data_IF_115481112942
#
_entry.id   IF_115481112942
#
_cell.length_a   1.000
_cell.length_b   1.000
_cell.length_c   1.000
_cell.angle_alpha   90.00
_cell.angle_beta   90.00
_cell.angle_gamma   90.00
#
_symmetry.space_group_name_H-M   'P 1'
#
loop_
_entity.id
_entity.type
_entity.pdbx_description
1 polymer ?
#
# COMPACT_ATOMS: atom_id res chain seq x y z
N UNK A 1 32.22 -3.72 3.31
CA UNK A 1 31.44 -3.53 4.42
C UNK A 1 30.27 -4.35 4.27
N UNK A 2 29.70 -5.32 5.50
CA UNK A 2 29.02 -6.53 5.87
C UNK A 2 27.62 -5.49 5.40
N UNK A 3 26.85 -5.91 4.62
CA UNK A 3 25.28 -5.47 4.16
C UNK A 3 25.05 -5.99 5.73
N UNK A 4 23.94 -4.76 6.09
CA UNK A 4 22.92 -5.16 6.76
C UNK A 4 21.61 -4.89 6.44
N UNK A 5 20.07 -5.64 6.57
CA UNK A 5 19.11 -4.80 6.23
C UNK A 5 18.42 -3.46 7.17
N UNK A 6 19.36 -3.55 8.43
CA UNK A 6 19.13 -2.21 9.51
C UNK A 6 19.98 -1.76 9.58
N UNK A 7 20.84 -1.13 8.63
CA UNK A 7 21.72 -0.16 7.96
C UNK A 7 21.21 1.29 8.98
N UNK A 8 22.40 2.04 9.36
CA UNK A 8 21.81 3.67 9.95
C UNK A 8 21.56 4.36 8.82
N UNK A 9 21.89 4.09 7.77
CA UNK A 9 21.86 4.80 6.08
C UNK A 9 20.43 4.49 6.20
N UNK A 10 20.13 3.43 5.57
CA UNK A 10 18.55 3.30 5.70
C UNK A 10 17.73 3.75 6.22
N UNK A 11 17.78 3.84 7.60
CA UNK A 11 17.19 4.36 8.78
C UNK A 11 17.06 6.31 8.09
N UNK A 12 18.28 6.74 8.05
CA UNK A 12 18.25 8.07 7.73
C UNK A 12 17.52 8.32 6.37
N UNK A 13 17.90 7.32 4.92
CA UNK A 13 17.13 7.93 3.98
C UNK A 13 15.32 7.43 4.34
N UNK A 14 14.87 6.55 5.11
CA UNK A 14 13.69 6.28 4.80
C UNK A 14 12.68 7.76 5.91
N UNK A 15 13.79 8.03 7.02
CA UNK A 15 13.33 9.12 7.57
C UNK A 15 13.07 10.30 7.31
N UNK A 16 14.17 10.28 6.34
CA UNK A 16 14.34 11.71 4.82
C UNK A 16 12.74 11.94 4.30
N UNK A 17 12.40 10.91 3.59
CA UNK A 17 11.38 10.62 2.87
C UNK A 17 10.18 11.04 3.48
N UNK A 18 9.94 10.25 4.71
CA UNK A 18 8.83 10.63 5.62
C UNK A 18 8.38 11.64 6.37
N UNK A 19 9.96 12.45 6.51
CA UNK A 19 9.83 13.84 6.66
C UNK A 19 9.43 14.37 5.73
N UNK A 20 9.61 14.65 4.66
CA UNK A 20 9.20 15.21 3.34
C UNK A 20 7.82 15.01 3.50
N UNK A 21 7.25 14.04 3.08
CA UNK A 21 5.82 13.60 3.31
C UNK A 21 4.61 13.77 4.60
N UNK A 22 5.15 13.94 5.47
CA UNK A 22 4.65 14.49 6.74
C UNK A 22 4.62 16.19 6.53
N UNK A 23 5.69 17.03 6.03
CA UNK A 23 5.59 18.21 5.63
C UNK A 23 4.70 18.74 4.62
N UNK A 24 4.71 18.05 3.96
CA UNK A 24 3.79 18.30 2.56
C UNK A 24 2.47 17.76 3.44
N UNK A 25 2.08 16.70 4.26
CA UNK A 25 0.89 16.45 4.57
C UNK A 25 0.64 17.98 5.36
N UNK A 26 0.97 18.20 6.28
CA UNK A 26 0.99 19.53 7.13
C UNK A 26 0.28 21.24 6.12
N UNK A 27 1.59 21.14 4.97
CA UNK A 27 1.48 22.21 4.37
C UNK A 27 -0.16 22.25 3.42
N UNK A 28 -0.89 20.77 2.92
CA UNK A 28 -1.76 20.90 2.48
C UNK A 28 -3.40 20.89 3.68
N UNK A 29 -2.88 20.33 4.68
CA UNK A 29 -3.65 20.44 6.16
C UNK A 29 -3.79 21.77 6.01
N UNK A 30 -2.64 22.68 6.09
CA UNK A 30 -2.86 24.64 6.66
C UNK A 30 -3.63 25.08 5.59
N UNK A 31 -3.34 24.43 4.38
CA UNK A 31 -3.63 25.43 2.90
C UNK A 31 -5.34 25.24 2.72
N UNK A 32 -5.68 24.06 3.33
CA UNK A 32 -6.96 23.38 3.19
C UNK A 32 -7.92 24.18 4.17
N UNK A 33 -7.44 24.43 5.44
CA UNK A 33 -8.10 25.16 6.42
C UNK A 33 -8.22 26.23 5.99
N UNK A 34 -7.25 27.10 5.79
CA UNK A 34 -6.97 28.61 4.83
C UNK A 34 -8.28 28.66 3.91
N UNK A 35 -8.37 27.96 2.77
CA UNK A 35 -9.47 27.96 2.14
C UNK A 35 -10.40 27.59 2.23
N UNK A 36 -10.69 26.96 3.39
CA UNK A 36 -12.33 26.81 4.32
C UNK A 36 -12.76 28.14 4.53
N UNK A 37 -12.02 28.64 5.43
CA UNK A 37 -12.42 30.25 6.06
C UNK A 37 -12.82 30.89 4.80
N UNK A 38 -11.86 31.29 3.67
CA UNK A 38 -11.89 32.21 2.39
C UNK A 38 -13.02 32.21 1.49
N UNK A 39 -13.55 30.78 2.00
CA UNK A 39 -14.74 30.58 0.84
C UNK A 39 -15.95 30.37 1.86
N UNK A 40 -16.18 30.76 3.02
CA UNK A 40 -16.82 31.28 4.37
C UNK A 40 -17.54 29.82 4.68
N UNK A 41 -16.84 28.52 4.59
CA UNK A 41 -17.60 27.16 5.27
C UNK A 41 -17.46 27.43 6.35
N UNK A 42 -18.63 26.70 7.14
CA UNK A 42 -18.88 26.81 8.56
C UNK A 42 -17.74 26.10 9.59
N UNK A 43 -17.24 26.91 10.01
CA UNK A 43 -16.39 26.07 10.87
C UNK A 43 -16.73 25.09 12.18
N UNK A 44 -18.01 25.16 12.64
CA UNK A 44 -18.12 23.71 13.03
C UNK A 44 -18.53 22.68 12.46
N UNK A 45 -19.04 22.56 11.10
CA UNK A 45 -18.82 21.71 10.02
C UNK A 45 -17.26 21.11 9.91
N UNK A 46 -16.45 21.98 9.51
CA UNK A 46 -14.95 21.81 9.55
C UNK A 46 -14.11 20.94 10.53
N UNK A 47 -14.83 21.80 11.47
CA UNK A 47 -14.01 20.72 13.14
C UNK A 47 -14.46 19.23 12.98
N UNK A 48 -15.81 19.36 12.50
CA UNK A 48 -16.53 18.03 12.75
C UNK A 48 -16.23 16.88 11.54
N UNK A 49 -15.69 17.01 10.69
CA UNK A 49 -15.23 16.68 9.83
C UNK A 49 -13.80 15.92 10.08
N UNK A 50 -12.70 17.11 10.37
CA UNK A 50 -11.76 16.95 10.97
C UNK A 50 -11.34 16.11 11.93
N UNK A 51 -12.21 16.02 13.51
CA UNK A 51 -12.27 14.95 13.95
C UNK A 51 -12.67 13.49 14.01
N UNK A 52 -13.62 13.81 13.09
CA UNK A 52 -14.32 12.40 12.21
C UNK A 52 -13.15 11.64 11.41
N UNK A 53 -12.88 12.33 10.85
CA UNK A 53 -11.60 11.96 10.07
C UNK A 53 -10.47 11.30 10.63
N UNK A 54 -9.68 11.77 11.62
CA UNK A 54 -8.99 11.82 12.64
C UNK A 54 -9.37 9.87 13.37
N UNK A 55 -10.53 10.42 14.18
CA UNK A 55 -11.11 8.83 13.85
C UNK A 55 -11.15 7.74 13.52
N UNK A 56 -11.56 7.97 12.45
CA UNK A 56 -11.55 6.83 11.14
C UNK A 56 -10.26 6.54 10.96
N UNK A 57 -9.05 7.18 11.09
CA UNK A 57 -7.63 7.29 10.45
C UNK A 57 -7.01 6.05 11.53
N UNK A 58 -7.50 6.23 12.70
CA UNK A 58 -6.86 4.85 14.37
C UNK A 58 -6.89 3.71 13.68
N UNK A 59 -7.69 3.38 12.91
CA UNK A 59 -8.12 1.41 12.71
C UNK A 59 -7.11 1.11 11.51
N UNK A 60 -7.00 1.75 10.74
CA UNK A 60 -5.78 2.10 9.41
C UNK A 60 -4.23 1.73 10.08
N UNK A 61 -3.99 3.12 10.77
CA UNK A 61 -2.77 3.47 11.56
C UNK A 61 -1.78 2.05 11.92
N UNK A 62 -3.33 1.51 12.91
CA UNK A 62 -2.88 0.08 14.06
C UNK A 62 -3.00 -0.91 12.65
N UNK A 63 -3.67 -1.11 11.73
CA UNK A 63 -3.12 -1.77 10.77
C UNK A 63 -1.75 -1.60 10.23
N UNK A 64 -1.15 -0.91 9.86
CA UNK A 64 0.01 -0.57 9.25
C UNK A 64 1.27 -0.93 10.08
N UNK A 65 0.95 -0.36 11.45
CA UNK A 65 1.99 -0.80 12.74
C UNK A 65 2.18 -2.61 12.63
N UNK A 66 1.11 -3.37 12.49
CA UNK A 66 1.31 -4.56 12.93
C UNK A 66 1.44 -5.19 11.38
N UNK A 67 1.53 -4.54 10.27
CA UNK A 67 1.74 -4.67 8.86
C UNK A 67 3.30 -4.65 9.14
N UNK A 68 3.88 -3.34 9.54
CA UNK A 68 5.47 -3.08 9.19
C UNK A 68 6.27 -3.86 10.01
N UNK A 69 5.82 -4.02 11.83
CA UNK A 69 6.32 -5.53 12.05
C UNK A 69 6.12 -6.78 11.39
N UNK A 70 5.10 -6.98 10.79
CA UNK A 70 5.30 -8.61 10.09
C UNK A 70 6.33 -8.02 8.56
N UNK A 71 6.50 -7.38 8.20
CA UNK A 71 7.08 -7.52 7.05
C UNK A 71 8.96 -7.13 7.60
N UNK A 72 8.87 -6.57 8.82
CA UNK A 72 10.56 -6.13 9.21
C UNK A 72 11.13 -7.57 9.79
N UNK A 73 10.49 -8.59 9.25
CA UNK A 73 10.93 -10.00 10.30
C UNK A 73 11.82 -10.66 8.92
N UNK A 74 11.92 -10.23 7.99
CA UNK A 74 12.49 -10.79 6.61
C UNK A 74 13.19 -9.35 6.00
N UNK A 75 12.70 -8.24 6.18
CA UNK A 75 13.00 -6.96 4.84
C UNK A 75 14.10 -6.06 5.77
N UNK A 76 13.93 -6.25 7.34
CA UNK A 76 14.33 -4.92 8.21
C UNK A 76 13.49 -3.89 8.37
N UNK A 77 13.75 -3.42 9.61
CA UNK A 77 12.35 -2.11 9.72
C UNK A 77 12.35 -0.95 8.62
N UNK A 78 13.85 -0.78 7.94
CA UNK A 78 13.63 0.58 7.38
C UNK A 78 12.78 0.70 5.94
N UNK A 79 12.66 -0.71 5.61
CA UNK A 79 12.04 -0.53 3.96
C UNK A 79 10.72 -0.65 4.31
N UNK A 80 9.95 -1.75 4.85
CA UNK A 80 9.29 -1.93 5.23
C UNK A 80 8.02 -0.24 5.98
N UNK A 81 8.89 -0.03 6.79
CA UNK A 81 7.89 1.20 7.54
C UNK A 81 8.45 2.72 6.47
N UNK A 82 9.42 2.56 5.18
CA UNK A 82 8.86 3.64 4.37
C UNK A 82 8.20 3.20 3.51
N UNK A 83 8.17 1.90 3.51
CA UNK A 83 6.90 1.78 2.14
C UNK A 83 5.13 1.78 2.48
N UNK A 84 5.12 1.26 3.75
CA UNK A 84 3.90 1.48 4.41
C UNK A 84 3.64 2.63 4.50
N UNK A 85 4.63 3.42 5.08
CA UNK A 85 4.01 5.27 5.77
C UNK A 85 3.96 5.92 4.25
N UNK A 86 4.47 5.47 2.90
CA UNK A 86 3.97 6.68 2.24
C UNK A 86 3.59 5.85 0.92
N UNK A 87 3.48 4.61 0.63
CA UNK A 87 3.26 4.51 -0.55
C UNK A 87 2.03 2.87 -0.87
N UNK A 88 2.74 2.30 -0.01
CA UNK A 88 1.94 0.57 0.39
C UNK A 88 0.90 0.90 1.25
N UNK A 89 -0.15 -0.51 0.87
CA UNK A 89 -0.57 -1.40 2.20
C UNK A 89 0.32 -2.88 2.17
N UNK A 90 -0.21 -3.30 2.86
CA UNK A 90 0.15 -4.45 3.62
C UNK A 90 0.30 -5.48 2.63
N UNK A 91 -1.12 -6.25 2.31
CA UNK A 91 -1.47 -7.17 1.32
C UNK A 91 -0.35 -6.83 -0.11
N UNK A 92 -0.50 -5.50 -0.45
CA UNK A 92 0.74 -5.57 -1.82
C UNK A 92 1.67 -5.65 -1.71
N UNK A 93 2.10 -5.03 -0.66
CA UNK A 93 4.02 -5.26 0.04
C UNK A 93 4.02 -6.66 0.17
N UNK A 94 3.35 -7.38 0.90
CA UNK A 94 3.20 -8.69 1.19
C UNK A 94 3.66 -9.83 -0.19
N UNK A 95 2.86 -9.36 -1.03
CA UNK A 95 2.84 -9.98 -2.18
C UNK A 95 3.86 -9.75 -3.29
N UNK A 96 4.48 -8.47 -3.33
CA UNK A 96 4.99 -9.05 -3.88
C UNK A 96 6.70 -8.79 -3.20
N UNK A 97 6.75 -8.77 -1.92
CA UNK A 97 7.53 -9.30 -1.36
C UNK A 97 7.90 -10.69 -1.73
N UNK A 98 6.95 -11.75 -1.22
CA UNK A 98 7.30 -12.85 -1.22
C UNK A 98 7.05 -13.56 -2.87
N UNK A 99 6.47 -12.87 -3.67
CA UNK A 99 6.85 -12.85 -4.86
C UNK A 99 8.27 -13.29 -5.45
N UNK A 100 9.13 -12.08 -5.24
CA UNK A 100 10.00 -11.90 -5.62
C UNK A 100 11.03 -12.79 -4.46
N UNK A 101 10.73 -12.92 -3.49
CA UNK A 101 11.53 -14.47 -2.59
C UNK A 101 11.86 -15.40 -3.36
N UNK A 102 10.02 -15.76 -3.37
CA UNK A 102 10.18 -17.02 -4.05
C UNK A 102 10.48 -16.94 -5.33
N UNK A 103 10.95 -15.62 -6.79
CA UNK A 103 11.65 -16.00 -7.80
C UNK A 103 12.86 -16.26 -7.44
N UNK A 104 13.42 -16.08 -6.23
CA UNK A 104 14.67 -16.23 -5.76
C UNK A 104 15.27 -17.65 -5.05
N UNK A 105 14.48 -18.35 -5.02
CA UNK A 105 14.29 -19.56 -4.31
C UNK A 105 14.00 -19.53 -2.57
N UNK A 106 13.30 -18.44 -2.36
CA UNK A 106 13.62 -18.21 -0.50
C UNK A 106 12.12 -17.87 -0.14
N UNK A 107 11.94 -18.57 0.96
CA UNK A 107 10.83 -18.52 1.55
C UNK A 107 10.71 -17.63 2.77
N UNK A 108 9.61 -16.42 2.32
CA UNK A 108 8.93 -15.63 2.96
C UNK A 108 8.91 -16.05 4.49
N UNK A 109 9.26 -15.39 5.73
CA UNK A 109 9.32 -15.43 6.79
C UNK A 109 10.34 -15.89 7.26
N UNK A 110 11.31 -17.46 6.84
CA UNK A 110 12.77 -18.23 7.30
C UNK A 110 13.56 -17.40 6.21
N UNK A 111 14.08 -16.15 6.42
CA UNK A 111 14.75 -15.95 5.98
C UNK A 111 15.93 -14.92 6.62
N UNK A 112 16.98 -16.10 7.16
CA UNK A 112 17.75 -15.54 7.99
C UNK A 112 18.84 -14.65 8.03
N UNK A 113 19.14 -14.44 6.71
CA UNK A 113 19.95 -13.25 6.02
C UNK A 113 19.69 -13.09 4.69
N UNK A 114 19.49 -11.83 4.14
CA UNK A 114 19.50 -11.29 2.79
C UNK A 114 20.24 -10.82 2.38
N UNK A 115 21.44 -11.16 1.19
CA UNK A 115 22.42 -10.73 0.52
C UNK A 115 21.92 -9.03 -0.05
N UNK A 116 23.02 -8.27 -0.02
CA UNK A 116 22.44 -7.04 -0.59
C UNK A 116 21.91 -7.06 -2.07
N UNK A 117 22.41 -7.98 -2.89
CA UNK A 117 21.82 -7.88 -4.47
C UNK A 117 20.53 -8.76 -4.18
N UNK A 118 20.34 -9.75 -3.16
CA UNK A 118 18.43 -10.19 -3.06
C UNK A 118 17.26 -8.69 -2.59
N UNK A 119 18.46 -7.97 -1.56
CA UNK A 119 17.69 -6.97 -0.88
C UNK A 119 17.35 -5.57 -1.91
N UNK A 120 18.21 -5.71 -2.58
CA UNK A 120 18.10 -4.80 -3.51
C UNK A 120 17.07 -4.99 -4.95
N UNK A 121 17.04 -6.32 -5.11
CA UNK A 121 15.92 -6.90 -5.96
C UNK A 121 14.69 -6.64 -5.47
N UNK A 122 14.54 -6.97 -4.40
CA UNK A 122 13.48 -7.12 -3.71
C UNK A 122 12.49 -5.71 -3.86
N UNK A 123 13.34 -4.78 -3.46
CA UNK A 123 13.27 -3.22 -3.16
C UNK A 123 12.42 -2.56 -4.60
N UNK A 124 13.12 -3.22 -5.99
CA UNK A 124 13.10 -2.97 -7.33
C UNK A 124 11.84 -3.10 -7.78
N UNK A 125 11.59 -4.45 -7.74
CA UNK A 125 10.01 -5.36 -7.83
C UNK A 125 8.95 -4.95 -6.87
N UNK A 126 9.29 -4.42 -5.72
CA UNK A 126 7.90 -3.69 -5.03
C UNK A 126 8.05 -2.43 -5.46
N UNK A 127 9.28 -1.26 -5.97
CA UNK A 127 8.89 -0.93 -6.61
C UNK A 127 7.85 -0.65 -8.00
N UNK A 128 8.72 -1.28 -8.52
CA UNK A 128 7.86 -1.23 -9.97
C UNK A 128 6.82 -1.77 -10.47
N UNK A 129 6.43 -2.44 -9.03
CA UNK A 129 5.01 -3.41 -9.53
C UNK A 129 4.10 -1.82 -9.23
N UNK A 130 4.03 -1.35 -8.09
CA UNK A 130 3.30 0.09 -7.67
C UNK A 130 3.44 1.03 -8.89
N UNK A 131 4.79 1.70 -9.68
CA UNK A 131 4.59 2.11 -10.58
C UNK A 131 4.17 2.02 -12.14
N UNK A 132 4.04 1.08 -12.01
CA UNK A 132 2.82 0.20 -13.27
C UNK A 132 1.60 0.76 -13.07
N UNK A 133 1.14 0.06 -11.79
CA UNK A 133 -0.22 0.93 -11.41
C UNK A 133 -0.62 2.51 -11.70
N UNK A 134 -0.05 3.48 -10.71
CA UNK A 134 -0.33 4.47 -10.81
C UNK A 134 -0.20 5.44 -12.24
N UNK A 135 1.15 4.56 -12.95
CA UNK A 135 0.99 4.94 -14.75
C UNK A 135 -0.19 4.50 -15.26
N UNK A 136 -0.80 3.24 -14.89
CA UNK A 136 -1.97 2.19 -15.69
C UNK A 136 -3.17 3.12 -15.44
N UNK A 137 -3.47 3.73 -13.87
CA UNK A 137 -4.78 3.91 -14.08
C UNK A 137 -4.96 5.32 -14.45
N UNK A 138 -4.05 6.18 -14.48
CA UNK A 138 -4.64 8.32 -15.09
C UNK A 138 -4.51 7.50 -16.77
N UNK A 139 -4.28 6.51 -17.37
CA UNK A 139 -4.44 6.18 -18.75
C UNK A 139 -6.18 5.99 -19.11
N UNK A 140 -5.99 4.33 -18.46
CA UNK A 140 -7.34 3.76 -18.78
C UNK A 140 -8.66 4.05 -17.66
N UNK A 141 -8.33 4.82 -16.74
CA UNK A 141 -9.13 4.88 -15.68
C UNK A 141 -10.38 5.78 -16.20
N UNK A 142 -9.88 6.89 -16.88
CA UNK A 142 -11.45 7.59 -17.73
C UNK A 142 -12.10 6.64 -18.52
N UNK A 143 -11.61 5.51 -19.42
CA UNK A 143 -11.94 4.96 -20.30
C UNK A 143 -13.01 3.80 -19.64
N UNK A 144 -12.50 3.74 -18.08
CA UNK A 144 -13.45 2.46 -17.47
C UNK A 144 -14.47 3.00 -16.57
N UNK A 145 -13.94 4.35 -16.20
CA UNK A 145 -15.32 5.15 -15.41
C UNK A 145 -16.06 5.53 -16.19
N UNK A 146 -16.11 6.07 -17.61
CA UNK A 146 -16.97 5.99 -18.79
C UNK A 146 -17.92 5.34 -19.10
N UNK A 147 -16.94 3.56 -19.50
CA UNK A 147 -17.68 2.88 -19.34
C UNK A 147 -18.70 2.45 -18.01
N UNK A 148 -18.32 2.45 -16.81
CA UNK A 148 -19.06 1.56 -15.99
C UNK A 148 -20.22 3.20 -15.58
N UNK A 149 -20.04 4.47 -16.13
CA UNK A 149 -20.72 5.01 -15.60
C UNK A 149 -22.30 5.18 -16.87
N UNK A 150 -22.12 4.96 -18.02
CA UNK A 150 -22.70 4.21 -19.26
C UNK A 150 -23.68 3.10 -18.45
N UNK A 151 -23.08 2.13 -17.80
CA UNK A 151 -23.82 1.05 -17.39
C UNK A 151 -24.81 1.34 -16.55
N UNK A 152 -24.05 1.96 -15.43
CA UNK A 152 -25.04 2.64 -14.09
C UNK A 152 -26.11 3.88 -14.38
N UNK A 153 -26.38 4.53 -15.81
CA UNK A 153 -27.10 5.20 -16.53
C UNK A 153 -28.09 4.38 -17.13
N UNK A 154 -27.87 3.40 -17.76
CA UNK A 154 -28.64 2.10 -18.37
C UNK A 154 -29.57 1.54 -17.17
N UNK A 155 -29.46 0.97 -16.07
CA UNK A 155 -29.32 0.37 -15.19
C UNK A 155 -28.52 0.62 -13.91
N UNK A 156 -29.43 0.79 -12.39
CA UNK A 156 -28.16 1.29 -11.40
C UNK A 156 -27.84 0.37 -10.61
N UNK A 157 -28.85 -1.33 -11.37
CA UNK A 157 -28.56 -2.10 -10.34
C UNK A 157 -27.74 -3.10 -10.99
N UNK A 158 -27.02 -2.90 -12.20
CA UNK A 158 -26.13 -3.56 -13.03
C UNK A 158 -24.63 -2.66 -12.41
N UNK A 159 -25.04 -1.61 -12.22
CA UNK A 159 -23.53 -0.63 -11.49
C UNK A 159 -23.13 -1.06 -9.83
N UNK A 160 -24.35 -1.52 -9.41
CA UNK A 160 -24.00 -2.12 -8.09
C UNK A 160 -23.36 -3.03 -8.49
N UNK A 161 -23.98 -4.45 -9.22
CA UNK A 161 -23.40 -5.75 -9.06
C UNK A 161 -22.30 -5.77 -9.65
N UNK A 162 -22.21 -4.99 -10.75
CA UNK A 162 -20.42 -4.76 -11.06
C UNK A 162 -19.11 -4.53 -10.28
N UNK A 163 -19.46 -3.60 -9.13
CA UNK A 163 -18.94 -2.90 -8.44
C UNK A 163 -18.86 -3.72 -7.04
N UNK A 164 -19.61 -4.40 -6.37
CA UNK A 164 -19.75 -5.67 -5.53
C UNK A 164 -19.00 -6.81 -6.29
N UNK A 165 -19.09 -7.19 -7.07
CA UNK A 165 -18.58 -8.57 -8.20
C UNK A 165 -17.04 -8.41 -7.93
N UNK A 166 -16.46 -6.72 -8.78
CA UNK A 166 -14.93 -6.37 -8.72
C UNK A 166 -14.61 -6.45 -7.26
N UNK A 167 -15.39 -6.12 -6.18
CA UNK A 167 -14.66 -6.10 -4.90
C UNK A 167 -14.60 -7.28 -4.21
N UNK A 168 -15.84 -8.30 -4.71
CA UNK A 168 -15.53 -9.52 -3.83
C UNK A 168 -14.29 -10.45 -4.76
N UNK A 169 -14.03 -9.88 -5.92
CA UNK A 169 -13.23 -11.05 -7.12
C UNK A 169 -11.86 -10.53 -6.33
N UNK A 170 -11.57 -9.07 -5.92
CA UNK A 170 -9.87 -8.58 -5.57
C UNK A 170 -9.87 -9.51 -3.92
N UNK A 171 -10.83 -9.46 -3.05
CA UNK A 171 -11.23 -10.15 -1.69
C UNK A 171 -10.58 -11.29 -2.14
N UNK A 172 -11.38 -12.26 -3.00
CA UNK A 172 -11.49 -13.49 -3.07
C UNK A 172 -9.85 -13.75 -3.79
N UNK A 173 -8.89 -13.29 -4.63
CA UNK A 173 -7.58 -13.01 -5.67
C UNK A 173 -6.74 -13.46 -4.64
N UNK A 174 -6.46 -12.88 -3.11
CA UNK A 174 -5.98 -13.23 -1.58
C UNK A 174 -5.74 -14.40 -1.09
N UNK A 175 -7.14 -15.01 -0.33
CA UNK A 175 -7.05 -16.39 -0.15
C UNK A 175 -6.27 -17.48 -1.46
N UNK A 176 -6.91 -17.46 -2.54
CA UNK A 176 -6.16 -17.74 -3.94
C UNK A 176 -4.77 -18.05 -4.01
N UNK A 177 -4.33 -17.29 -3.92
CA UNK A 177 -2.34 -16.76 -3.96
C UNK A 177 -2.20 -17.57 -2.82
N UNK A 178 -2.40 -17.74 -1.64
CA UNK A 178 -1.92 -18.30 -0.79
C UNK A 178 -2.85 -19.92 -0.55
N UNK A 179 -3.41 -20.16 -0.80
CA UNK A 179 -3.94 -21.55 -1.28
C UNK A 179 -2.89 -22.04 -2.15
N UNK A 180 -2.69 -21.55 -3.23
CA UNK A 180 -1.90 -22.31 -4.40
C UNK A 180 -0.55 -22.19 -3.76
N UNK A 181 -0.10 -21.33 -3.54
CA UNK A 181 1.48 -21.14 -3.23
C UNK A 181 1.51 -22.59 -2.04
N UNK A 182 0.39 -22.78 -0.93
CA UNK A 182 0.68 -24.29 0.20
C UNK A 182 0.47 -25.29 -0.78
N UNK A 183 -0.30 -25.40 -1.19
CA UNK A 183 -0.70 -26.44 -2.55
C UNK A 183 0.71 -27.48 -2.73
N UNK A 184 1.47 -26.04 -3.28
CA UNK A 184 2.71 -26.30 -3.97
C UNK A 184 3.79 -27.06 -3.05
N UNK A 185 3.64 -26.76 -2.19
CA UNK A 185 4.73 -27.16 -1.50
C UNK A 185 4.19 -28.41 -0.15
N UNK A 186 3.21 -28.53 -0.49
CA UNK A 186 2.71 -29.84 -0.31
C UNK A 186 2.70 -31.00 -0.23
N UNK A 187 3.02 -30.68 -2.22
CA UNK A 187 3.01 -31.56 -3.11
C UNK A 187 4.39 -32.22 -3.62
N UNK A 188 5.11 -31.41 -2.86
CA UNK A 188 6.77 -31.44 -3.14
C UNK A 188 7.33 -31.85 -1.94
N UNK A 189 6.87 -32.35 -0.91
CA UNK A 189 7.28 -33.00 0.33
C UNK A 189 6.52 -34.47 0.54
#
# INVERSE_FOLDING_TARGET
MNFSVNSPILFVLAGVIILAVLAQSVFFLVRAIRRSKEIGMDQQKLRKTMVTAGVFTIAPAVAIVISVITLSKDLGLPLPWLRLSVVGSLSYETIAATNAESAMGLTFGQVSALTASQYVTIAWVMTISIMLGIWLVPLIGKKLQGGMTKIENRDKRWGDILSSALFIGMIAAFPVSYTHLRAHETLMN
#
